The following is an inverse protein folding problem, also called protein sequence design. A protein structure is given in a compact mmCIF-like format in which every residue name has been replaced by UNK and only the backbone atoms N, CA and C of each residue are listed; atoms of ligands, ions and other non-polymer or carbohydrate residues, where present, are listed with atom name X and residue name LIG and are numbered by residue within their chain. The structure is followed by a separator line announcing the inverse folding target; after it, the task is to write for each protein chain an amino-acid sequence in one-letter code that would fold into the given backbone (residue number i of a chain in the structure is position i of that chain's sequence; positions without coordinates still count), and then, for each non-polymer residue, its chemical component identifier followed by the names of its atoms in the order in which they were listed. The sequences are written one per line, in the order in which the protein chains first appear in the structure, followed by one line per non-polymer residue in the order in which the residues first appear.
data_IF_024187233472
#
_entry.id   IF_024187233472
#
_cell.length_a   1.000
_cell.length_b   1.000
_cell.length_c   1.000
_cell.angle_alpha   90.00
_cell.angle_beta   90.00
_cell.angle_gamma   90.00
#
_symmetry.space_group_name_H-M   'P 1'
#
loop_
_entity.id
_entity.type
_entity.pdbx_description
1 polymer ?
#
# COMPACT_ATOMS: atom_id res chain seq x y z
N UNK A 1 -36.91 -66.41 -16.20
CA UNK A 1 -36.95 -65.08 -16.72
C UNK A 1 -37.33 -64.52 -15.08
N UNK A 2 -36.62 -63.66 -15.34
CA UNK A 2 -36.33 -62.05 -15.45
C UNK A 2 -38.13 -61.74 -14.97
N UNK A 3 -37.65 -60.60 -13.68
CA UNK A 3 -36.79 -59.49 -13.71
C UNK A 3 -37.41 -59.19 -11.99
N UNK A 4 -36.51 -58.35 -11.49
CA UNK A 4 -36.00 -57.13 -10.69
C UNK A 4 -37.27 -57.03 -9.15
N UNK A 5 -36.53 -56.80 -7.94
CA UNK A 5 -35.66 -56.11 -8.02
C UNK A 5 -35.77 -54.95 -7.97
N UNK A 6 -36.54 -54.21 -7.37
CA UNK A 6 -36.06 -52.17 -6.69
C UNK A 6 -37.13 -52.01 -5.95
N UNK A 7 -37.24 -52.51 -4.87
CA UNK A 7 -38.56 -51.99 -3.94
C UNK A 7 -37.96 -51.02 -2.62
N UNK A 8 -36.75 -50.53 -2.71
CA UNK A 8 -35.93 -49.77 -2.40
C UNK A 8 -34.93 -48.46 -2.68
N UNK A 9 -35.63 -47.71 -3.70
CA UNK A 9 -34.73 -46.59 -4.28
C UNK A 9 -36.03 -45.05 -3.97
N UNK A 10 -36.94 -45.14 -3.26
CA UNK A 10 -38.36 -44.08 -2.99
C UNK A 10 -38.03 -43.14 -2.22
N UNK A 11 -37.05 -43.19 -1.20
CA UNK A 11 -36.53 -42.64 0.14
C UNK A 11 -35.43 -41.89 -0.15
N UNK A 12 -35.02 -41.50 -0.83
CA UNK A 12 -33.65 -40.63 -1.16
C UNK A 12 -33.38 -39.55 -1.70
N UNK A 13 -34.25 -39.41 -2.73
CA UNK A 13 -34.17 -38.11 -3.70
C UNK A 13 -35.19 -36.78 -3.25
N UNK A 14 -35.44 -36.41 -1.76
CA UNK A 14 -36.05 -35.36 -1.51
C UNK A 14 -35.50 -34.60 -0.21
N UNK A 15 -33.82 -34.89 -0.12
CA UNK A 15 -33.27 -34.53 0.73
C UNK A 15 -31.82 -33.83 0.41
N UNK A 16 -32.14 -33.16 -0.94
CA UNK A 16 -30.79 -32.91 -1.92
C UNK A 16 -30.99 -31.58 -2.50
N UNK A 17 -32.21 -30.74 -1.77
CA UNK A 17 -32.54 -29.39 -2.65
C UNK A 17 -32.89 -28.73 -1.66
N UNK A 18 -31.24 -28.30 -0.16
CA UNK A 18 -31.64 -27.24 0.10
C UNK A 18 -29.80 -26.81 0.15
N UNK A 19 -29.11 -25.80 0.45
CA UNK A 19 -28.17 -25.33 0.36
C UNK A 19 -27.77 -25.35 -0.95
N UNK A 20 -27.95 -24.37 -2.70
CA UNK A 20 -27.58 -23.49 -3.11
C UNK A 20 -27.85 -22.05 -2.87
N UNK A 21 -28.17 -21.49 -1.83
CA UNK A 21 -28.17 -20.07 -1.60
C UNK A 21 -27.60 -19.42 -0.44
N UNK A 22 -26.27 -19.73 -0.63
CA UNK A 22 -24.70 -19.32 0.49
C UNK A 22 -23.65 -18.45 -0.61
N UNK A 23 -23.65 -17.56 -0.58
CA UNK A 23 -22.56 -16.71 -0.44
C UNK A 23 -21.75 -16.37 -1.52
N UNK A 24 -22.20 -15.36 -2.35
CA UNK A 24 -21.49 -14.71 -3.15
C UNK A 24 -22.45 -13.29 -3.15
N UNK A 25 -22.68 -13.25 -1.90
CA UNK A 25 -22.99 -11.57 -1.30
C UNK A 25 -21.67 -10.89 -0.30
N UNK A 26 -21.03 -11.57 -0.44
CA UNK A 26 -19.52 -10.97 0.65
C UNK A 26 -19.10 -10.12 -0.18
N UNK A 27 -20.07 -9.20 0.35
CA UNK A 27 -19.38 -7.78 0.06
C UNK A 27 -18.14 -6.90 -0.30
N UNK A 28 -17.08 -7.92 -0.17
CA UNK A 28 -15.83 -7.50 -0.76
C UNK A 28 -16.10 -6.51 -2.02
N UNK A 29 -16.96 -5.51 -2.07
CA UNK A 29 -15.90 -4.57 -2.79
C UNK A 29 -14.32 -4.99 -3.10
N UNK A 30 -14.79 -4.97 -4.87
CA UNK A 30 -12.91 -5.44 -5.49
C UNK A 30 -11.94 -4.38 -4.36
N UNK A 31 -10.87 -4.84 -3.56
CA UNK A 31 -9.92 -4.40 -2.89
C UNK A 31 -9.50 -3.49 -4.35
N UNK A 32 -9.75 -2.15 -4.75
CA UNK A 32 -9.29 -1.65 -6.21
C UNK A 32 -7.86 -2.06 -5.58
N UNK A 33 -6.88 -2.33 -6.41
CA UNK A 33 -5.25 -2.54 -6.35
C UNK A 33 -4.75 -1.68 -6.08
N UNK A 34 -4.81 -0.81 -4.81
CA UNK A 34 -4.29 0.56 -4.43
C UNK A 34 -2.62 0.53 -5.12
N UNK A 35 -1.95 -0.31 -4.89
CA UNK A 35 -0.93 -0.71 -5.19
C UNK A 35 -0.29 0.36 -6.82
N UNK A 36 -1.26 0.55 -7.72
CA UNK A 36 -0.34 1.79 -8.91
C UNK A 36 -0.45 2.86 -8.56
N UNK A 37 -1.62 3.06 -7.37
CA UNK A 37 -1.76 4.56 -6.76
C UNK A 37 -0.62 4.80 -6.03
N UNK A 38 -0.18 3.92 -5.23
CA UNK A 38 1.04 4.25 -3.98
C UNK A 38 2.01 4.05 -4.83
N UNK A 39 2.32 3.60 -5.94
CA UNK A 39 3.61 3.50 -6.80
C UNK A 39 3.25 5.33 -7.51
N UNK A 40 2.16 5.32 -8.12
CA UNK A 40 2.25 6.79 -8.57
C UNK A 40 2.73 8.12 -7.66
N UNK A 41 1.69 8.03 -6.11
CA UNK A 41 1.94 8.79 -5.01
C UNK A 41 3.71 8.73 -4.65
N UNK A 42 4.53 7.53 -4.73
CA UNK A 42 5.90 7.33 -4.17
C UNK A 42 6.57 8.71 -5.88
N UNK A 43 6.14 7.99 -7.06
CA UNK A 43 7.12 8.63 -7.65
C UNK A 43 6.94 9.55 -7.95
N UNK A 44 5.80 10.67 -7.84
CA UNK A 44 5.13 12.00 -7.63
C UNK A 44 6.95 13.00 -6.29
N UNK A 45 6.89 12.36 -5.17
CA UNK A 45 7.19 12.31 -4.01
C UNK A 45 8.63 12.47 -4.70
N UNK A 46 9.28 11.18 -4.83
CA UNK A 46 10.56 10.91 -5.55
C UNK A 46 10.99 12.51 -6.27
N UNK A 47 10.16 12.39 -7.55
CA UNK A 47 10.50 13.81 -8.28
C UNK A 47 11.02 15.01 -7.54
N UNK A 48 9.26 15.25 -6.36
CA UNK A 48 9.58 16.78 -5.87
C UNK A 48 11.07 16.46 -4.68
N UNK A 49 11.80 15.63 -4.35
CA UNK A 49 12.75 15.32 -3.75
C UNK A 49 13.96 15.86 -4.11
N UNK A 50 13.89 15.12 -5.84
CA UNK A 50 14.97 15.77 -6.63
C UNK A 50 14.99 17.38 -6.70
N UNK A 51 13.88 18.33 -6.67
CA UNK A 51 14.03 19.63 -6.76
C UNK A 51 13.94 20.10 -5.53
N UNK A 52 13.56 19.76 -4.25
CA UNK A 52 14.31 19.84 -2.84
C UNK A 52 15.57 19.43 -2.20
N UNK A 53 16.45 18.67 -2.87
CA UNK A 53 17.42 18.70 -2.40
C UNK A 53 18.87 19.70 -2.99
N UNK A 54 18.37 21.05 -3.70
CA UNK A 54 18.90 22.08 -3.90
C UNK A 54 19.12 22.44 -2.21
N UNK A 55 17.95 22.49 -1.06
CA UNK A 55 17.74 22.45 0.11
C UNK A 55 18.52 21.96 0.87
N UNK A 56 18.66 20.66 0.61
CA UNK A 56 19.08 19.94 1.97
C UNK A 56 20.28 19.52 1.40
N UNK A 57 20.95 19.71 0.08
CA UNK A 57 22.49 19.41 -0.64
C UNK A 57 23.12 17.73 -0.08
N UNK A 58 22.00 16.83 -0.26
CA UNK A 58 22.47 15.51 -0.10
C UNK A 58 23.15 15.04 -1.38
N UNK A 59 24.31 14.43 -1.20
CA UNK A 59 25.06 13.85 -2.03
C UNK A 59 24.30 12.78 -2.85
N UNK A 60 25.14 12.35 -4.32
CA UNK A 60 23.66 11.26 -4.90
C UNK A 60 23.45 10.34 -4.15
N UNK A 61 24.72 9.27 -3.65
CA UNK A 61 24.35 8.39 -2.50
C UNK A 61 23.17 8.22 -1.65
N UNK A 62 23.63 9.82 -0.85
CA UNK A 62 22.82 9.78 0.02
C UNK A 62 20.93 10.32 -0.60
N UNK A 63 20.87 10.95 -1.43
CA UNK A 63 19.56 11.01 -1.99
C UNK A 63 18.82 9.93 -3.07
N UNK A 64 19.88 9.03 -3.64
CA UNK A 64 19.73 7.98 -3.91
C UNK A 64 19.11 7.06 -2.85
N UNK A 65 19.93 6.55 -1.91
CA UNK A 65 19.37 6.33 -0.68
C UNK A 65 17.98 6.91 0.06
N UNK A 66 17.81 7.87 0.35
CA UNK A 66 16.58 8.53 0.67
C UNK A 66 15.29 8.18 -0.19
N UNK A 67 15.42 8.43 -1.60
CA UNK A 67 14.13 8.20 -2.41
C UNK A 67 14.05 6.46 -2.33
N UNK A 68 14.89 5.55 -2.21
CA UNK A 68 14.65 4.24 -2.11
C UNK A 68 13.78 4.07 -0.79
N UNK A 69 14.42 4.57 0.69
CA UNK A 69 13.64 4.22 1.43
C UNK A 69 11.92 4.50 1.32
N UNK A 70 11.86 6.23 1.09
CA UNK A 70 10.56 6.53 0.76
C UNK A 70 10.03 6.00 -0.01
N UNK A 71 10.30 5.40 -1.29
CA UNK A 71 9.50 4.59 -2.35
C UNK A 71 9.03 3.18 -1.66
N UNK A 72 9.53 2.59 -0.92
CA UNK A 72 9.64 1.54 -0.14
C UNK A 72 8.28 1.64 1.13
N UNK A 73 8.42 2.32 1.80
CA UNK A 73 7.78 2.81 2.42
C UNK A 73 6.40 3.57 2.48
N UNK A 74 6.61 4.31 1.43
CA UNK A 74 4.74 4.59 0.91
C UNK A 74 4.63 3.43 -0.36
N UNK A 75 5.01 2.77 -0.79
CA UNK A 75 4.34 1.66 -1.63
C UNK A 75 3.99 0.32 -0.14
N UNK A 76 4.68 -0.26 0.70
CA UNK A 76 4.25 -0.89 1.91
C UNK A 76 2.85 -0.96 2.30
N UNK A 77 2.83 0.37 2.57
CA UNK A 77 1.16 0.71 3.40
C UNK A 77 0.34 0.92 2.87
N UNK A 78 -1.08 0.64 3.07
CA UNK A 78 -2.44 1.35 1.97
C UNK A 78 -2.53 2.33 2.43
N UNK A 79 -2.06 3.86 1.33
CA UNK A 79 -2.84 4.86 2.07
C UNK A 79 -3.90 5.22 1.72
N UNK A 80 -4.73 4.78 3.12
CA UNK A 80 -6.24 5.58 3.61
C UNK A 80 -6.65 6.55 2.99
N UNK A 81 -8.29 6.45 2.30
CA UNK A 81 -8.48 7.28 1.31
C UNK A 81 -8.27 8.30 1.89
N UNK A 82 -8.29 9.05 2.81
CA UNK A 82 -8.17 10.31 3.72
C UNK A 82 -7.11 11.03 4.46
N UNK A 83 -5.78 9.94 4.17
CA UNK A 83 -4.58 10.24 4.80
C UNK A 83 -3.68 9.22 5.27
N UNK A 84 -2.26 9.61 4.29
CA UNK A 84 -1.05 8.61 4.64
C UNK A 84 -0.64 8.48 6.23
N UNK A 85 -0.65 7.42 6.31
CA UNK A 85 -0.70 7.16 8.12
C UNK A 85 0.35 7.66 8.75
N UNK A 86 0.67 8.15 9.35
CA UNK A 86 1.54 9.06 10.93
C UNK A 86 2.57 7.81 10.74
N UNK A 87 2.14 6.52 10.80
CA UNK A 87 3.25 5.56 11.00
C UNK A 87 4.33 5.42 10.12
N UNK A 88 4.14 5.30 8.84
CA UNK A 88 4.93 5.62 7.79
C UNK A 88 5.80 6.40 8.26
N UNK A 89 5.83 7.80 8.35
CA UNK A 89 6.68 8.96 8.40
C UNK A 89 7.32 8.21 9.38
N UNK A 90 7.47 7.73 11.05
CA UNK A 90 7.89 7.58 11.56
C UNK A 90 9.00 6.41 11.50
N UNK A 91 8.50 5.35 10.80
CA UNK A 91 9.33 4.11 10.16
C UNK A 91 10.66 4.91 9.17
N UNK A 92 9.57 5.90 8.32
CA UNK A 92 10.98 6.45 7.02
C UNK A 92 12.30 7.20 8.37
N UNK A 93 11.64 8.13 9.09
CA UNK A 93 12.83 8.36 10.01
C UNK A 93 13.56 7.47 10.76
N UNK A 94 13.30 6.74 11.32
CA UNK A 94 13.79 5.68 11.75
C UNK A 94 15.01 4.46 10.62
N UNK A 95 14.47 4.44 9.56
CA UNK A 95 14.88 3.86 8.23
C UNK A 95 16.37 5.01 8.07
N UNK A 96 16.13 6.47 7.82
CA UNK A 96 16.80 7.25 7.62
C UNK A 96 18.12 7.23 8.68
N UNK A 97 17.37 7.27 9.58
CA UNK A 97 18.54 7.55 10.86
C UNK A 97 19.63 6.17 11.13
N UNK A 98 19.39 4.84 10.42
CA UNK A 98 19.91 3.52 10.92
C UNK A 98 20.40 3.05 9.22
N UNK A 99 20.31 4.17 8.20
CA UNK A 99 20.85 3.79 7.10
C UNK A 99 22.19 4.40 6.79
N UNK A 100 23.27 3.43 6.41
CA UNK A 100 24.97 3.44 6.29
C UNK A 100 25.13 4.67 5.52
N UNK A 101 24.31 5.44 4.58
CA UNK A 101 24.48 6.01 3.44
C UNK A 101 24.21 7.35 3.90
N UNK A 102 23.21 7.40 4.97
CA UNK A 102 22.43 8.72 5.98
C UNK A 102 23.42 9.21 7.02
N UNK A 103 23.91 7.70 7.53
CA UNK A 103 24.95 7.52 8.74
C UNK A 103 25.63 9.11 9.05
N UNK A 104 24.70 10.44 8.99
CA UNK A 104 25.74 11.60 9.18
C UNK A 104 24.57 12.90 9.15
N UNK A 105 23.69 12.49 8.63
CA UNK A 105 22.74 13.50 8.93
C UNK A 105 22.08 13.75 10.06
N UNK A 106 22.18 15.20 10.55
CA UNK A 106 21.70 15.81 11.78
C UNK A 106 20.24 15.51 12.41
N UNK A 107 19.79 14.99 13.12
CA UNK A 107 18.04 14.82 13.28
C UNK A 107 17.84 15.63 12.75
N UNK A 108 17.84 17.36 13.03
CA UNK A 108 17.38 18.01 12.87
C UNK A 108 17.06 18.04 11.28
N UNK A 109 18.02 18.19 10.57
CA UNK A 109 17.63 17.74 9.13
C UNK A 109 17.03 16.36 8.71
N UNK A 110 16.93 15.11 9.32
CA UNK A 110 15.81 14.00 9.31
C UNK A 110 14.87 14.81 9.17
N UNK A 111 14.56 15.10 10.22
CA UNK A 111 13.45 16.07 10.80
C UNK A 111 12.55 17.30 9.97
N UNK A 112 13.45 17.74 9.11
CA UNK A 112 13.22 18.81 7.73
C UNK A 112 12.50 17.85 6.41
N UNK A 113 13.96 17.21 6.43
CA UNK A 113 13.40 15.60 5.32
C UNK A 113 12.15 15.22 5.50
N UNK A 114 11.89 14.51 6.70
CA UNK A 114 10.89 13.48 6.49
C UNK A 114 9.31 14.46 6.65
N UNK A 115 9.83 15.95 6.57
CA UNK A 115 8.29 16.73 7.18
C UNK A 115 8.08 17.06 5.43
N UNK A 116 9.13 18.06 4.73
CA UNK A 116 8.88 18.14 2.91
C UNK A 116 8.08 16.63 2.67
N UNK A 117 8.96 15.16 2.90
CA UNK A 117 8.26 14.17 2.30
C UNK A 117 6.81 13.87 2.96
N UNK A 118 6.69 14.44 3.48
CA UNK A 118 5.05 14.19 4.45
C UNK A 118 4.26 15.36 3.45
N UNK A 119 4.44 16.45 3.41
CA UNK A 119 3.98 17.56 3.01
C UNK A 119 3.96 17.31 0.90
N UNK A 120 4.70 16.70 0.62
CA UNK A 120 4.79 15.88 -0.89
C UNK A 120 4.27 14.77 -1.03
N UNK A 121 3.69 14.27 0.03
CA UNK A 121 3.13 12.58 -0.18
C UNK A 121 1.51 13.33 0.08
N UNK A 122 0.94 14.28 0.70
CA UNK A 122 0.01 14.73 1.03
C UNK A 122 -0.71 15.45 -0.65
N UNK A 123 0.56 16.19 -0.57
CA UNK A 123 0.14 16.77 -2.54
C UNK A 123 0.02 16.44 -3.38
N UNK A 124 1.19 15.04 -3.44
CA UNK A 124 0.84 14.07 -4.57
C UNK A 124 -0.36 13.56 -4.42
N UNK A 125 -0.72 13.16 -3.27
CA UNK A 125 -2.30 12.44 -3.01
C UNK A 125 -3.01 13.12 -3.64
N UNK A 126 -3.47 14.45 -3.04
CA UNK A 126 -4.60 15.57 -3.86
C UNK A 126 -4.78 15.60 -5.25
N UNK A 127 -3.49 15.80 -5.86
CA UNK A 127 -3.42 16.02 -7.53
C UNK A 127 -3.34 14.66 -8.14
N UNK A 128 -3.15 13.49 -7.74
CA UNK A 128 -2.94 11.96 -8.11
C UNK A 128 -4.55 10.69 -7.31
N UNK A 129 -5.05 11.49 -7.03
CA UNK A 129 -6.94 11.27 -6.41
C UNK A 129 -7.98 12.20 -6.68
N UNK A 130 -7.26 13.27 -7.19
CA UNK A 130 -8.82 14.53 -7.69
C UNK A 130 -9.02 13.98 -8.97
N UNK A 131 -9.89 13.14 -9.59
CA UNK A 131 -10.45 13.05 -10.57
C UNK A 131 -11.98 12.39 -10.30
#
# INVERSE_FOLDING_TARGET
MERNFRMVFSTVVSVLMMIIISTTADGRKPVLDEYPIRVKISQCVIKELDISNGDFKLTAPELKALKYIVHEELVKEPLDKQKVKVKVFGRMKKLVQEDAELEGLPNEEVDKIITVVKRRAEYCREKGFGD
#
